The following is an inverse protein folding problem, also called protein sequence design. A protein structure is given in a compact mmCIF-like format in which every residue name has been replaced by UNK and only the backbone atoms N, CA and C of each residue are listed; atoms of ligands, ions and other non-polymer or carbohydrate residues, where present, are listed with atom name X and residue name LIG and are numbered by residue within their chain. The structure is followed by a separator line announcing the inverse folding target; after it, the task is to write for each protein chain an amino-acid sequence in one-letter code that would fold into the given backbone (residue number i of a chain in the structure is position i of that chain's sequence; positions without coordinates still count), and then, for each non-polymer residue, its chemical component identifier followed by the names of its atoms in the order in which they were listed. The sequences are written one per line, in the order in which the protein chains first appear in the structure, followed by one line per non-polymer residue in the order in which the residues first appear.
data_IF_481599955697
#
_entry.id   IF_481599955697
#
_cell.length_a   1.000
_cell.length_b   1.000
_cell.length_c   1.000
_cell.angle_alpha   90.00
_cell.angle_beta   90.00
_cell.angle_gamma   90.00
#
_symmetry.space_group_name_H-M   'P 1'
#
loop_
_entity.id
_entity.type
_entity.pdbx_description
1 polymer ?
#
# COMPACT_ATOMS: atom_id res chain seq x y z
N UNK A 1 -8.64 4.85 4.83
CA UNK A 1 -7.64 5.57 5.19
C UNK A 1 -6.95 5.46 3.91
N UNK A 2 -6.39 6.72 3.25
CA UNK A 2 -5.54 6.44 1.85
C UNK A 2 -3.74 5.64 2.07
N UNK A 3 -3.77 4.82 1.14
CA UNK A 3 -2.61 4.54 1.26
C UNK A 3 -1.16 5.30 2.01
N UNK A 4 -1.53 6.52 1.06
CA UNK A 4 -0.36 7.70 1.22
C UNK A 4 -0.49 8.04 2.40
N UNK A 5 -1.43 8.90 2.90
CA UNK A 5 -1.62 8.58 4.38
C UNK A 5 -1.13 7.87 5.65
N UNK A 6 -1.89 6.75 5.65
CA UNK A 6 -1.04 5.27 5.97
C UNK A 6 0.42 5.29 6.48
N UNK A 7 0.84 5.61 4.60
CA UNK A 7 2.89 5.84 5.37
C UNK A 7 3.60 6.87 5.41
N UNK A 8 2.72 8.27 5.24
CA UNK A 8 2.98 9.61 5.35
C UNK A 8 2.80 9.75 7.13
N UNK A 9 2.27 8.91 7.55
CA UNK A 9 2.02 9.07 9.48
C UNK A 9 2.61 8.15 9.92
N UNK A 10 3.90 7.53 9.38
CA UNK A 10 5.00 6.84 10.17
C UNK A 10 6.33 7.34 9.98
N UNK A 11 6.89 6.77 11.18
CA UNK A 11 8.23 6.88 11.24
C UNK A 11 9.56 6.66 9.86
N UNK A 12 9.95 7.76 9.73
CA UNK A 12 11.53 7.46 8.34
C UNK A 12 12.00 5.95 9.28
N UNK A 13 12.02 5.07 7.80
CA UNK A 13 12.47 3.51 7.98
C UNK A 13 11.21 2.97 7.73
N UNK A 14 10.01 3.42 8.04
CA UNK A 14 8.73 2.63 8.23
C UNK A 14 8.63 1.83 6.39
N UNK A 15 8.92 2.80 5.58
CA UNK A 15 8.28 2.54 4.54
C UNK A 15 9.08 1.42 3.46
N UNK A 16 10.42 1.49 4.28
CA UNK A 16 11.65 0.28 3.78
C UNK A 16 11.00 -1.08 4.26
N UNK A 17 10.67 -1.23 5.39
CA UNK A 17 10.44 -2.24 6.01
C UNK A 17 9.23 -2.61 5.80
N UNK A 18 8.13 -2.05 5.52
CA UNK A 18 6.76 -2.25 5.56
C UNK A 18 7.08 -3.06 3.76
N UNK A 19 7.56 -2.29 2.87
CA UNK A 19 7.98 -2.98 1.41
C UNK A 19 8.50 -3.96 1.57
N UNK A 20 9.18 -4.84 2.43
CA UNK A 20 9.53 -6.00 2.78
C UNK A 20 8.41 -6.71 2.97
N UNK A 21 7.80 -6.92 4.28
CA UNK A 21 6.86 -7.28 4.75
C UNK A 21 5.77 -7.55 3.71
N UNK A 22 5.33 -6.41 2.59
CA UNK A 22 4.52 -6.60 1.78
C UNK A 22 5.05 -7.55 0.36
N UNK A 23 6.37 -7.25 0.66
CA UNK A 23 7.42 -8.19 -0.57
C UNK A 23 7.63 -7.15 -1.86
N UNK A 24 7.14 -5.97 -1.54
CA UNK A 24 7.91 -5.44 -2.90
C UNK A 24 9.03 -4.34 -2.58
N UNK A 25 9.39 -3.77 -3.85
CA UNK A 25 10.24 -2.57 -3.93
C UNK A 25 9.97 -1.59 -3.15
N UNK A 26 10.95 -0.64 -2.40
CA UNK A 26 10.49 0.74 -2.23
C UNK A 26 10.35 1.46 -2.87
N UNK A 27 10.69 1.50 -3.82
CA UNK A 27 10.58 2.17 -5.01
C UNK A 27 9.00 1.80 -5.94
N UNK A 28 8.93 0.86 -5.91
CA UNK A 28 7.27 0.14 -6.16
C UNK A 28 6.26 0.76 -5.43
N UNK A 29 6.73 0.84 -4.09
CA UNK A 29 5.53 1.29 -3.03
C UNK A 29 5.64 2.51 -3.02
N UNK A 30 6.74 3.52 -3.64
CA UNK A 30 6.51 4.83 -4.02
C UNK A 30 5.79 4.83 -4.96
N UNK A 31 5.81 4.24 -6.22
CA UNK A 31 5.22 4.73 -7.29
C UNK A 31 3.76 4.49 -7.30
N UNK A 32 3.27 3.30 -6.56
CA UNK A 32 1.63 3.09 -5.67
C UNK A 32 1.48 4.18 -4.93
N UNK A 33 2.12 4.98 -3.83
CA UNK A 33 2.10 6.20 -3.35
C UNK A 33 1.94 7.25 -3.92
N UNK A 34 2.65 7.55 -4.75
CA UNK A 34 2.30 8.69 -6.44
C UNK A 34 1.42 8.54 -7.21
N UNK A 35 0.58 7.51 -7.00
CA UNK A 35 -0.77 7.17 -8.24
C UNK A 35 0.30 6.80 -9.62
N UNK A 36 1.37 6.77 -9.59
CA UNK A 36 1.97 6.47 -11.02
C UNK A 36 1.55 5.04 -11.51
N UNK A 37 1.39 4.39 -10.27
CA UNK A 37 1.37 2.70 -10.64
C UNK A 37 0.44 2.33 -10.43
N UNK A 38 -1.03 1.52 -11.10
CA UNK A 38 -1.81 0.81 -10.23
C UNK A 38 -1.62 -0.39 -8.92
N UNK A 39 -1.97 0.00 -8.13
CA UNK A 39 -1.58 -1.20 -7.38
C UNK A 39 -2.55 -2.47 -7.81
N UNK A 40 -1.52 -4.01 -7.78
CA UNK A 40 -1.83 -4.89 -8.38
C UNK A 40 -3.02 -5.80 -7.06
N UNK A 41 -3.36 -6.81 -7.86
CA UNK A 41 -4.89 -6.87 -7.22
C UNK A 41 -4.11 -7.85 -5.69
N UNK A 42 -3.16 -8.62 -5.99
CA UNK A 42 -2.51 -9.69 -5.03
C UNK A 42 -1.85 -8.51 -3.45
N UNK A 43 -1.43 -7.55 -3.99
CA UNK A 43 -0.94 -6.45 -3.29
C UNK A 43 -1.86 -5.83 -2.88
N UNK A 44 -2.81 -5.31 -3.04
CA UNK A 44 -3.72 -4.87 -2.36
C UNK A 44 -4.03 -5.98 -1.39
N UNK A 45 -4.50 -6.59 -1.47
CA UNK A 45 -4.71 -7.50 -0.45
C UNK A 45 -3.86 -7.98 0.65
N UNK A 46 -2.36 -8.13 0.02
CA UNK A 46 -1.66 -8.03 1.08
C UNK A 46 -1.11 -6.77 2.08
N UNK A 47 -1.64 -5.44 1.64
CA UNK A 47 -1.29 -4.41 2.07
C UNK A 47 -2.50 -4.75 3.24
N UNK A 48 -3.38 -4.60 2.34
CA UNK A 48 -5.17 -4.96 3.66
C UNK A 48 -4.59 -5.67 5.14
N UNK A 49 -4.10 -6.81 4.64
CA UNK A 49 -3.59 -7.82 6.08
C UNK A 49 -2.72 -7.34 6.78
N UNK A 50 -1.45 -7.00 5.95
CA UNK A 50 -0.20 -6.10 6.48
C UNK A 50 -0.31 -4.78 7.35
N UNK A 51 -1.47 -4.29 6.92
CA UNK A 51 -2.26 -2.71 7.92
C UNK A 51 -3.29 -3.48 8.79
N UNK A 52 -3.45 -4.82 8.73
CA UNK A 52 -4.13 -5.37 9.88
C UNK A 52 -6.10 -4.55 9.11
N UNK A 53 -6.23 -4.18 8.02
CA UNK A 53 -7.71 -3.37 7.72
C UNK A 53 -7.42 -2.39 7.87
N UNK A 54 -6.40 -1.75 8.77
CA UNK A 54 -6.68 0.29 8.59
C UNK A 54 -6.65 0.95 7.01
N UNK A 55 -5.82 0.32 6.19
CA UNK A 55 -5.91 0.82 4.56
C UNK A 55 -6.69 -0.97 3.91
N UNK A 56 -8.15 -0.05 3.42
CA UNK A 56 -8.73 -1.50 2.55
C UNK A 56 -8.47 -1.56 1.20
N UNK A 57 -8.33 -2.58 0.57
CA UNK A 57 -8.02 -3.36 -0.43
C UNK A 57 -9.50 -2.14 -1.61
N UNK A 58 -10.25 -2.13 -1.79
CA UNK A 58 -11.72 -1.38 -2.03
C UNK A 58 -10.95 -0.28 -2.62
N UNK A 59 -10.33 0.64 -1.36
CA UNK A 59 -10.06 2.17 -1.47
C UNK A 59 -9.09 1.94 -2.30
N UNK A 60 -7.91 1.49 -2.17
CA UNK A 60 -6.91 0.94 -2.88
C UNK A 60 -7.44 0.97 -4.36
N UNK A 61 -8.12 -0.01 -4.76
CA UNK A 61 -8.82 -0.23 -6.08
C UNK A 61 -10.20 -0.60 -6.11
N UNK A 62 -11.02 0.55 -5.98
CA UNK A 62 -12.25 0.85 -6.33
C UNK A 62 -12.81 -0.05 -7.85
N UNK A 63 -11.70 0.25 -9.25
CA UNK A 63 -11.87 -0.18 -10.03
C UNK A 63 -12.18 -1.80 -10.19
N UNK A 64 -11.61 -2.65 -9.58
CA UNK A 64 -11.34 -3.88 -9.87
C UNK A 64 -12.15 -4.59 -8.59
N UNK A 65 -13.08 -3.94 -7.00
CA UNK A 65 -13.56 -4.54 -6.25
C UNK A 65 -15.13 -4.07 -5.96
N UNK A 66 -15.91 -3.65 -7.11
CA UNK A 66 -16.99 -3.25 -7.31
C UNK A 66 -18.05 -4.12 -6.95
#
# INVERSE_FOLDING_TARGET
MKLTEYLSNRQRGFKANFAKQVGVSMCFLRNCEMGRTKIPPYLAKKIEVATNGEVSKSEMRPDLWD
#
